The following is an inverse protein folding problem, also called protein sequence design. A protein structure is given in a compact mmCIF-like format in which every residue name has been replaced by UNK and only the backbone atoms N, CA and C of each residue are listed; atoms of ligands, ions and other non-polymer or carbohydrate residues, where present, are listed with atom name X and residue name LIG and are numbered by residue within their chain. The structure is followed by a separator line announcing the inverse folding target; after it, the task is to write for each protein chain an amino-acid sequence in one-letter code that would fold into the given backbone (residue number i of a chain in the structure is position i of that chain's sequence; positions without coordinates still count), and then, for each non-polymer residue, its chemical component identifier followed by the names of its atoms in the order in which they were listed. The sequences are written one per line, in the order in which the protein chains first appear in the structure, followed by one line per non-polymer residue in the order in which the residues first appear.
data_IF_991982965788
#
_entry.id   IF_991982965788
#
_cell.length_a   1.000
_cell.length_b   1.000
_cell.length_c   1.000
_cell.angle_alpha   90.00
_cell.angle_beta   90.00
_cell.angle_gamma   90.00
#
_symmetry.space_group_name_H-M   'P 1'
#
loop_
_entity.id
_entity.type
_entity.pdbx_description
1 polymer ?
#
# COMPACT_ATOMS: atom_id res chain seq x y z
N UNK A 1 2.88 42.06 7.07
CA UNK A 1 2.55 40.37 7.14
C UNK A 1 1.21 39.83 6.53
N UNK A 2 1.18 39.63 5.37
CA UNK A 2 -0.44 39.14 4.35
C UNK A 2 -0.50 37.30 5.08
N UNK A 3 -0.66 37.28 6.03
CA UNK A 3 -1.89 36.03 6.27
C UNK A 3 -2.92 35.32 5.36
N UNK A 4 -2.29 34.78 4.60
CA UNK A 4 -2.77 33.75 3.61
C UNK A 4 -3.63 32.95 4.32
N UNK A 5 -5.23 33.53 3.79
CA UNK A 5 -6.13 32.40 5.05
C UNK A 5 -6.05 31.15 4.50
N UNK A 6 -5.76 30.19 5.19
CA UNK A 6 -5.41 28.59 4.82
C UNK A 6 -6.79 28.38 5.06
N UNK A 7 -7.29 27.90 3.67
CA UNK A 7 -9.11 27.32 3.40
C UNK A 7 -8.46 26.21 3.65
N UNK A 8 -8.95 25.83 4.95
CA UNK A 8 -9.17 23.86 5.18
C UNK A 8 -10.69 23.57 4.46
N UNK A 9 -10.04 23.66 2.89
CA UNK A 9 -10.84 22.76 2.25
C UNK A 9 -11.21 21.28 2.95
N UNK A 10 -12.99 21.84 3.41
CA UNK A 10 -13.78 20.62 3.31
C UNK A 10 -14.20 19.28 2.49
N UNK A 11 -12.89 18.65 2.70
CA UNK A 11 -12.92 17.55 1.38
C UNK A 11 -14.11 16.72 2.04
N UNK A 12 -14.93 16.44 1.19
CA UNK A 12 -16.29 15.68 1.86
C UNK A 12 -15.83 14.39 2.13
N UNK A 13 -16.98 13.55 2.26
CA UNK A 13 -16.75 11.76 3.02
C UNK A 13 -16.46 11.19 2.12
N UNK A 14 -16.48 11.09 0.64
CA UNK A 14 -16.10 10.12 -0.35
C UNK A 14 -14.69 10.63 -1.36
N UNK A 15 -13.78 11.48 -1.03
CA UNK A 15 -12.30 11.58 -1.40
C UNK A 15 -11.85 10.42 -1.57
N UNK A 16 -11.57 9.72 -1.95
CA UNK A 16 -10.76 8.84 -2.61
C UNK A 16 -9.50 9.10 -3.07
N UNK A 17 -8.13 8.54 -2.89
CA UNK A 17 -6.69 8.98 -3.22
C UNK A 17 -5.87 7.45 -3.65
N UNK A 18 -4.95 7.59 -4.41
CA UNK A 18 -4.52 6.71 -4.69
C UNK A 18 -3.04 6.93 -3.70
N UNK A 19 -2.80 5.19 -3.00
CA UNK A 19 -1.64 5.05 -2.10
C UNK A 19 -0.73 4.79 -3.10
N UNK A 20 1.02 4.53 -2.63
CA UNK A 20 1.74 3.86 -3.38
C UNK A 20 2.92 3.50 -2.19
N UNK A 21 2.73 2.47 -1.90
CA UNK A 21 3.66 1.86 -1.16
C UNK A 21 5.26 1.42 -1.89
N UNK A 22 6.12 1.36 -1.24
CA UNK A 22 7.46 1.17 -2.15
C UNK A 22 8.27 0.20 -0.81
N UNK A 23 8.40 -1.33 -0.77
CA UNK A 23 9.38 -2.30 0.29
C UNK A 23 10.78 -2.67 -0.19
N UNK A 24 11.50 -2.70 -0.11
CA UNK A 24 12.63 -2.83 -0.14
C UNK A 24 12.34 -4.57 0.36
N UNK A 25 13.09 -5.11 -0.48
CA UNK A 25 13.25 -6.49 0.52
C UNK A 25 14.80 -6.94 0.19
N UNK A 26 14.93 -7.51 1.22
CA UNK A 26 16.43 -7.90 1.20
C UNK A 26 16.44 -9.72 1.91
N UNK A 27 16.65 -10.67 1.22
CA UNK A 27 16.52 -11.80 1.79
C UNK A 27 17.38 -12.32 3.74
N UNK A 28 17.93 -11.85 3.51
CA UNK A 28 18.69 -11.65 5.01
C UNK A 28 17.62 -11.52 6.51
N UNK A 29 16.55 -10.57 5.74
CA UNK A 29 15.19 -9.82 7.22
C UNK A 29 14.01 -11.12 6.48
N UNK A 30 13.81 -11.41 5.75
CA UNK A 30 12.44 -12.12 5.47
C UNK A 30 12.61 -13.50 5.61
N UNK A 31 11.34 -13.99 6.22
CA UNK A 31 11.61 -15.30 6.99
C UNK A 31 11.52 -16.49 5.24
N UNK A 32 11.07 -15.74 4.21
CA UNK A 32 10.90 -16.68 2.82
C UNK A 32 11.73 -16.36 1.90
N UNK A 33 12.02 -16.72 0.87
CA UNK A 33 12.43 -16.10 -0.38
C UNK A 33 11.80 -15.06 -0.93
N UNK A 34 12.13 -14.36 -1.86
CA UNK A 34 11.00 -13.19 -2.55
C UNK A 34 9.78 -13.40 -2.96
N UNK A 35 9.83 -14.64 -4.21
CA UNK A 35 8.37 -15.57 -4.68
C UNK A 35 7.65 -15.67 -3.71
N UNK A 36 7.98 -16.34 -2.85
CA UNK A 36 6.80 -16.86 -1.72
C UNK A 36 6.65 -15.54 -0.71
N UNK A 37 6.84 -14.58 -0.15
CA UNK A 37 7.02 -13.20 0.59
C UNK A 37 5.85 -12.20 -0.29
N UNK A 38 6.06 -12.72 -1.55
CA UNK A 38 5.26 -12.07 -2.70
C UNK A 38 4.20 -12.92 -3.02
N UNK A 39 3.69 -13.83 -2.97
CA UNK A 39 2.76 -15.02 -2.84
C UNK A 39 2.03 -14.93 -1.39
N UNK A 40 2.56 -14.58 -0.12
CA UNK A 40 1.67 -14.00 0.92
C UNK A 40 1.51 -12.93 0.97
N UNK A 41 2.01 -11.95 0.41
CA UNK A 41 1.57 -10.49 0.39
C UNK A 41 -0.13 -9.94 -0.06
N UNK A 42 0.13 -11.19 -2.06
CA UNK A 42 -0.69 -11.26 -2.46
C UNK A 42 -2.00 -11.69 -2.13
N UNK A 43 -1.82 -12.91 -1.72
CA UNK A 43 -3.12 -13.56 -0.66
C UNK A 43 -3.60 -12.25 0.11
N UNK A 44 -2.82 -11.90 0.79
CA UNK A 44 -3.47 -10.89 2.02
C UNK A 44 -3.99 -9.47 1.41
N UNK A 45 -2.86 -9.08 0.34
CA UNK A 45 -3.87 -7.95 -0.24
C UNK A 45 -5.01 -8.16 -1.20
N UNK A 46 -5.31 -9.34 -1.79
CA UNK A 46 -6.74 -9.80 -1.95
C UNK A 46 -7.59 -10.18 -0.90
N UNK A 47 -7.66 -10.55 0.67
CA UNK A 47 -8.94 -10.67 1.28
C UNK A 47 -8.86 -9.56 1.91
N UNK A 48 -7.89 -8.57 1.92
CA UNK A 48 -8.21 -7.59 2.83
C UNK A 48 -8.13 -6.22 2.01
N UNK A 49 -8.01 -6.06 0.90
CA UNK A 49 -8.32 -4.48 0.02
C UNK A 49 -10.06 -4.64 -0.54
N UNK A 50 -11.15 -3.78 -0.63
CA UNK A 50 -12.19 -4.69 -1.27
C UNK A 50 -12.11 -3.87 -2.65
N UNK A 51 -12.29 -4.13 -3.60
CA UNK A 51 -12.84 -3.85 -4.88
C UNK A 51 -14.01 -2.99 -4.90
N UNK A 52 -13.50 -1.82 -5.76
CA UNK A 52 -14.17 -0.46 -5.55
C UNK A 52 -15.22 -0.09 -6.90
N UNK A 53 -15.80 0.18 -6.49
CA UNK A 53 -16.91 0.66 -7.66
C UNK A 53 -16.16 1.89 -8.90
N UNK A 54 -16.61 1.62 -10.18
CA UNK A 54 -15.80 2.52 -11.05
C UNK A 54 -16.48 4.02 -10.72
N UNK A 55 -17.58 4.62 -9.89
CA UNK A 55 -17.61 5.38 -9.64
C UNK A 55 -16.46 6.27 -8.63
N UNK A 56 -16.22 5.61 -7.57
CA UNK A 56 -14.99 6.00 -6.82
C UNK A 56 -13.98 5.93 -7.34
N UNK A 57 -13.38 5.17 -8.28
CA UNK A 57 -12.26 5.34 -9.14
C UNK A 57 -12.08 6.00 -10.12
N UNK A 58 -12.96 6.74 -10.46
CA UNK A 58 -13.37 7.11 -11.73
C UNK A 58 -12.43 8.41 -12.40
N UNK A 59 -11.05 8.68 -11.66
CA UNK A 59 -10.45 9.76 -11.69
C UNK A 59 -8.97 8.92 -11.79
N UNK A 60 -9.25 7.34 -11.45
CA UNK A 60 -7.57 6.14 -11.46
C UNK A 60 -8.32 5.25 -12.77
N UNK A 61 -9.15 5.63 -14.02
CA UNK A 61 -9.83 4.47 -14.57
C UNK A 61 -8.96 3.38 -15.03
N UNK A 62 -7.64 2.83 -14.51
CA UNK A 62 -6.53 1.92 -14.36
C UNK A 62 -6.90 0.95 -13.12
N UNK A 63 -7.50 1.42 -11.90
CA UNK A 63 -8.29 0.67 -11.03
C UNK A 63 -9.49 0.27 -11.29
N UNK A 64 -10.06 0.15 -12.19
CA UNK A 64 -11.11 -0.04 -12.41
C UNK A 64 -11.61 -1.30 -12.51
N UNK A 65 -12.21 -2.24 -11.81
CA UNK A 65 -12.10 -3.97 -11.63
C UNK A 65 -10.68 -4.54 -10.58
N UNK A 66 -9.98 -3.82 -10.84
CA UNK A 66 -8.74 -4.02 -9.69
C UNK A 66 -8.49 -3.50 -8.42
N UNK A 67 -8.20 -4.22 -7.34
CA UNK A 67 -7.98 -4.27 -5.83
C UNK A 67 -6.61 -3.37 -5.75
N UNK A 68 -5.68 -3.46 -6.22
CA UNK A 68 -4.60 -3.29 -6.30
C UNK A 68 -3.31 -3.57 -7.33
N UNK A 69 -2.38 -2.90 -7.62
CA UNK A 69 -1.41 -3.15 -8.33
C UNK A 69 -0.17 -3.87 -7.25
N UNK A 70 0.44 -4.78 -8.44
CA UNK A 70 2.00 -5.33 -7.26
C UNK A 70 2.93 -4.85 -8.82
N UNK A 71 3.96 -3.88 -8.83
CA UNK A 71 4.97 -3.91 -9.24
C UNK A 71 6.78 -4.34 -8.87
N UNK A 72 7.32 -4.55 -9.41
CA UNK A 72 9.15 -5.02 -8.98
C UNK A 72 10.05 -4.33 -9.80
N UNK A 73 10.63 -3.75 -9.29
CA UNK A 73 11.45 -3.00 -8.98
C UNK A 73 13.10 -3.56 -8.93
N UNK A 74 14.28 -2.70 -9.12
CA UNK A 74 15.34 -2.86 -8.60
C UNK A 74 16.32 -1.58 -8.27
N UNK A 75 16.30 -1.14 -7.08
CA UNK A 75 16.85 0.16 -6.70
C UNK A 75 17.86 -0.21 -5.71
N UNK A 76 18.98 0.57 -5.87
CA UNK A 76 20.38 0.28 -4.74
C UNK A 76 20.72 -1.21 -4.96
N UNK A 77 20.51 -2.55 -5.87
CA UNK A 77 21.19 -2.91 -5.29
C UNK A 77 19.82 -4.08 -4.20
N UNK A 78 19.10 -3.92 -4.10
CA UNK A 78 17.88 -4.27 -3.91
C UNK A 78 16.47 -4.50 -5.20
N UNK A 79 15.50 -6.30 -4.71
CA UNK A 79 14.37 -5.98 -5.24
C UNK A 79 13.65 -5.30 -4.04
N UNK A 80 12.39 -4.68 -4.73
CA UNK A 80 11.71 -3.65 -4.05
C UNK A 80 10.32 -3.95 -4.72
N UNK A 81 9.32 -4.52 -3.63
CA UNK A 81 8.12 -4.43 -4.22
C UNK A 81 7.19 -3.41 -4.15
N UNK A 82 6.54 -2.82 -5.39
CA UNK A 82 5.70 -1.67 -4.81
C UNK A 82 4.00 -2.31 -4.96
N UNK A 83 3.71 -1.90 -4.19
CA UNK A 83 2.20 -1.81 -3.97
C UNK A 83 1.36 -0.57 -4.12
N UNK A 84 0.45 -0.64 -4.86
CA UNK A 84 -0.31 1.10 -5.21
C UNK A 84 -2.35 0.50 -4.86
N UNK A 85 -2.76 1.31 -4.24
CA UNK A 85 -4.25 0.79 -4.50
C UNK A 85 -4.92 1.89 -4.38
N UNK A 86 -6.38 2.57 -3.89
CA UNK A 86 -7.01 3.36 -4.30
C UNK A 86 -7.83 3.21 -2.91
N UNK A 87 -7.94 4.16 -2.14
CA UNK A 87 -8.78 3.74 -0.94
C UNK A 87 -9.00 5.54 -0.11
N UNK A 88 -10.35 5.41 0.48
CA UNK A 88 -10.82 7.28 1.09
C UNK A 88 -9.52 7.10 1.97
N UNK A 89 -9.68 8.90 1.76
CA UNK A 89 -8.71 9.39 2.72
C UNK A 89 -8.81 9.10 4.43
N UNK A 90 -10.51 8.50 4.83
CA UNK A 90 -10.38 8.43 6.19
C UNK A 90 -9.63 7.42 6.29
N UNK A 91 -9.57 6.39 5.70
CA UNK A 91 -9.47 5.09 5.64
C UNK A 91 -7.86 4.83 5.67
N UNK A 92 -7.08 5.40 4.60
CA UNK A 92 -5.65 5.68 4.17
C UNK A 92 -4.60 5.73 5.72
N UNK A 93 -4.63 5.95 6.29
CA UNK A 93 -3.70 5.67 7.63
C UNK A 93 -3.78 4.38 7.91
N UNK A 94 -4.87 3.63 8.47
CA UNK A 94 -5.23 2.28 8.77
C UNK A 94 -5.24 1.51 7.90
N UNK A 95 -5.22 1.78 6.65
CA UNK A 95 -4.62 0.47 5.45
C UNK A 95 -3.73 0.42 5.52
N UNK A 96 -2.74 2.10 5.36
CA UNK A 96 -1.32 1.81 5.20
C UNK A 96 -0.46 1.23 6.70
N UNK A 97 -1.20 1.12 7.72
CA UNK A 97 -0.70 0.59 8.70
C UNK A 97 -0.79 -1.06 8.76
N UNK A 98 -1.91 -1.39 8.77
CA UNK A 98 -2.18 -3.07 8.35
C UNK A 98 -1.21 -3.79 7.42
N UNK A 99 -1.07 -3.49 6.31
CA UNK A 99 -0.08 -3.53 5.23
C UNK A 99 1.48 -3.45 5.43
N UNK A 100 1.89 -2.32 6.47
CA UNK A 100 3.27 -2.56 6.83
C UNK A 100 2.99 -3.48 7.55
N UNK A 101 2.12 -3.92 8.61
CA UNK A 101 1.99 -4.78 9.48
C UNK A 101 2.45 -6.29 9.20
N UNK A 102 1.64 -6.69 7.88
CA UNK A 102 1.54 -7.85 7.74
C UNK A 102 3.52 -7.72 7.03
N UNK A 103 4.07 -6.94 6.47
CA UNK A 103 5.25 -6.97 5.98
C UNK A 103 5.73 -7.26 7.15
N UNK A 104 5.85 -6.56 8.31
CA UNK A 104 6.91 -6.76 9.51
C UNK A 104 6.54 -7.89 10.10
N UNK A 105 5.47 -8.72 9.75
CA UNK A 105 5.19 -10.29 10.12
C UNK A 105 6.25 -11.21 9.22
N UNK A 106 5.97 -10.94 8.01
CA UNK A 106 7.06 -11.98 7.22
C UNK A 106 8.25 -11.48 7.21
N UNK A 107 8.55 -11.08 8.16
CA UNK A 107 10.30 -10.43 8.43
C UNK A 107 10.49 -12.01 9.70
N UNK A 108 11.61 -11.97 9.35
CA UNK A 108 11.91 -13.22 10.50
C UNK A 108 12.33 -12.07 12.23
N UNK A 109 11.48 -13.23 12.98
CA UNK A 109 11.74 -12.53 14.32
C UNK A 109 13.06 -13.28 14.31
N UNK A 110 14.20 -12.38 14.93
CA UNK A 110 15.23 -12.67 15.42
C UNK A 110 14.38 -12.55 16.93
N UNK A 111 14.81 -13.50 18.19
CA UNK A 111 15.13 -13.11 19.44
C UNK A 111 15.78 -12.49 19.34
N UNK A 112 16.04 -11.34 20.24
CA UNK A 112 16.22 -10.19 20.68
C UNK A 112 17.38 -11.35 21.95
N UNK A 113 18.92 -11.41 21.57
CA UNK A 113 19.58 -11.82 22.79
C UNK A 113 19.82 -11.49 23.77
#
# INVERSE_FOLDING_TARGET
LWLHPVTRLRFGKGIYTKIVMKFPYEAKNFATNFDDTVEKLQIFLDEFLPLRPAAQVKYYNTYVGVKYKMDFDYEDGKSVIKVSYITSMRHASSTKKRICSMIESLKKHTPEE
#
